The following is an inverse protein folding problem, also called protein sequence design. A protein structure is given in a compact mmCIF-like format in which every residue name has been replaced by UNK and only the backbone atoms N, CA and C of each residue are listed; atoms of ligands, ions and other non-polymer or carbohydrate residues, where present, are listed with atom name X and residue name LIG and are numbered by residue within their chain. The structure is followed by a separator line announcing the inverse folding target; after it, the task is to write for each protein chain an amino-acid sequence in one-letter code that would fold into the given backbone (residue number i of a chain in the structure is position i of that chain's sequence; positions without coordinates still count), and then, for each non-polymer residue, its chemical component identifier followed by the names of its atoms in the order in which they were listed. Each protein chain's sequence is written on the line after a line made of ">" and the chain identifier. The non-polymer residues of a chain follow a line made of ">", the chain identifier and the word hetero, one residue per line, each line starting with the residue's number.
data_IF_729087648670
#
_entry.id   IF_729087648670
#
_cell.length_a   1.000
_cell.length_b   1.000
_cell.length_c   1.000
_cell.angle_alpha   90.00
_cell.angle_beta   90.00
_cell.angle_gamma   90.00
#
_symmetry.space_group_name_H-M   'P 1'
#
loop_
_entity.id
_entity.type
_entity.pdbx_description
1 polymer ?
#
# COMPACT_ATOMS: atom_id res chain seq x y z
N UNK A 1 9.75 3.50 10.91
CA UNK A 1 8.79 2.42 10.18
C UNK A 1 9.10 1.47 9.61
N UNK A 2 8.30 0.24 9.68
CA UNK A 2 8.84 -0.49 9.24
C UNK A 2 7.09 -1.47 8.34
N UNK A 3 6.89 -1.92 7.09
CA UNK A 3 6.28 -2.58 6.34
C UNK A 3 5.83 -3.73 6.42
N UNK A 4 5.01 -4.36 6.21
CA UNK A 4 4.78 -5.88 5.91
C UNK A 4 5.27 -5.92 3.80
N UNK A 5 5.58 -6.77 3.64
CA UNK A 5 5.68 -6.90 1.91
C UNK A 5 4.54 -5.98 1.08
N UNK A 6 3.13 -6.15 1.32
CA UNK A 6 2.03 -5.25 1.03
C UNK A 6 1.60 -3.94 1.52
N UNK A 7 2.96 -3.23 2.35
CA UNK A 7 2.66 -2.12 2.74
C UNK A 7 1.72 -1.57 3.76
N UNK A 8 1.37 -2.82 4.83
CA UNK A 8 0.82 -2.41 6.07
C UNK A 8 2.00 -2.32 7.35
N UNK A 9 1.22 -0.95 7.94
CA UNK A 9 2.32 -0.41 8.34
C UNK A 9 2.36 -1.45 9.79
N UNK A 10 3.57 -1.80 10.08
CA UNK A 10 3.93 -2.80 11.58
C UNK A 10 3.91 -1.75 12.54
N UNK A 11 3.07 -2.35 13.36
CA UNK A 11 2.48 -1.57 14.80
C UNK A 11 3.68 -1.97 16.01
N UNK A 12 4.85 -1.08 16.05
CA UNK A 12 5.69 -1.12 16.99
C UNK A 12 7.23 -2.29 16.40
N UNK A 13 8.33 -1.86 16.97
CA UNK A 13 9.49 -3.12 16.68
C UNK A 13 9.66 -3.97 17.53
N UNK A 14 9.87 -5.53 17.02
CA UNK A 14 9.62 -6.47 17.98
C UNK A 14 10.63 -6.50 19.30
N UNK A 15 11.83 -5.33 19.12
CA UNK A 15 12.55 -5.15 20.81
C UNK A 15 12.31 -3.71 21.49
N UNK A 16 11.44 -2.91 21.36
CA UNK A 16 10.78 -2.55 21.88
C UNK A 16 9.54 -1.96 22.35
N UNK A 17 8.86 -2.69 23.26
CA UNK A 17 7.57 -2.02 24.15
C UNK A 17 7.75 -0.38 24.20
N UNK A 18 7.82 0.48 22.72
CA UNK A 18 7.95 1.59 23.06
C UNK A 18 6.80 2.63 23.61
N UNK A 19 7.08 2.81 25.04
CA UNK A 19 5.82 3.30 26.14
C UNK A 19 5.35 5.30 25.11
N UNK A 20 5.61 5.42 23.75
CA UNK A 20 5.62 6.28 23.51
C UNK A 20 4.77 6.18 22.67
N UNK A 21 3.45 7.17 21.86
CA UNK A 21 2.62 6.79 20.45
C UNK A 21 3.45 6.84 19.19
N UNK A 22 3.59 6.05 17.94
CA UNK A 22 4.48 6.59 17.10
C UNK A 22 4.35 7.65 16.63
N UNK A 23 5.46 8.62 17.24
CA UNK A 23 5.78 10.29 16.35
C UNK A 23 5.75 9.59 15.07
N UNK A 24 6.11 9.10 14.04
CA UNK A 24 6.12 9.09 12.66
C UNK A 24 4.64 9.78 12.12
N UNK A 25 3.67 8.72 12.54
CA UNK A 25 2.24 9.00 11.74
C UNK A 25 1.58 10.48 12.21
N UNK A 26 1.85 10.68 13.43
CA UNK A 26 1.88 12.20 14.19
C UNK A 26 2.40 13.38 13.34
N UNK A 27 3.57 13.12 12.86
CA UNK A 27 4.20 13.90 11.95
C UNK A 27 3.63 14.33 10.22
N UNK A 28 3.88 12.71 10.36
CA UNK A 28 3.30 13.00 8.63
C UNK A 28 2.74 11.46 8.52
N UNK A 29 1.46 11.82 7.34
CA UNK A 29 0.83 10.45 6.94
C UNK A 29 1.48 9.63 5.64
N UNK A 30 3.05 10.26 5.43
CA UNK A 30 3.24 9.45 4.20
C UNK A 30 3.88 7.95 5.00
N UNK A 31 3.89 7.41 4.06
CA UNK A 31 4.48 6.00 4.36
C UNK A 31 5.02 5.35 3.52
N UNK A 32 4.46 4.21 2.84
CA UNK A 32 4.96 3.34 2.39
C UNK A 32 4.92 3.27 0.90
N UNK A 33 5.72 2.94 0.60
CA UNK A 33 6.41 3.95 -1.24
C UNK A 33 6.45 5.45 -1.19
N UNK A 34 6.43 5.97 -0.53
CA UNK A 34 5.94 7.66 -0.23
C UNK A 34 4.52 8.39 -0.34
N UNK A 35 4.02 7.00 -0.30
CA UNK A 35 2.09 7.38 -0.57
C UNK A 35 1.70 7.79 0.81
N UNK A 36 0.95 8.74 0.89
CA UNK A 36 0.02 9.19 1.93
C UNK A 36 -1.12 7.76 2.84
N UNK A 37 -1.06 7.34 4.09
CA UNK A 37 -1.53 6.63 4.11
C UNK A 37 -3.06 7.27 4.74
N UNK A 38 -3.78 6.56 5.08
CA UNK A 38 -4.95 6.96 5.34
C UNK A 38 -5.38 6.24 6.82
N UNK A 39 -4.85 6.31 7.88
CA UNK A 39 -4.99 5.57 8.99
C UNK A 39 -5.74 5.08 9.48
N UNK A 40 -6.86 5.67 9.42
CA UNK A 40 -8.25 5.49 10.04
C UNK A 40 -8.76 4.71 9.21
N UNK A 41 -8.55 4.10 8.06
CA UNK A 41 -8.72 3.44 7.06
C UNK A 41 -7.94 2.37 7.09
N UNK A 42 -6.69 2.22 7.37
CA UNK A 42 -5.84 1.45 6.76
C UNK A 42 -5.24 1.24 5.24
N UNK A 43 -5.70 2.44 4.43
CA UNK A 43 -5.88 2.59 3.17
C UNK A 43 -4.52 3.47 2.55
N UNK A 44 -4.03 3.49 1.40
CA UNK A 44 -2.69 3.70 1.17
C UNK A 44 -3.12 4.63 -0.66
N UNK A 45 -3.11 6.35 0.01
CA UNK A 45 -3.46 7.32 -2.07
C UNK A 45 -2.16 6.80 -2.52
N UNK A 46 -2.61 6.30 -3.25
CA UNK A 46 -1.19 6.22 -4.54
C UNK A 46 -1.67 6.94 -6.01
N UNK A 47 -1.74 8.49 -5.45
CA UNK A 47 -1.41 9.75 -6.79
C UNK A 47 -2.97 9.20 -7.77
N UNK A 48 -3.54 8.08 -7.23
CA UNK A 48 -4.98 7.93 -8.30
C UNK A 48 -5.58 6.82 -8.36
N UNK A 49 -4.97 5.95 -7.21
CA UNK A 49 -5.88 4.98 -7.01
C UNK A 49 -5.77 5.03 -5.71
N UNK A 50 -6.84 4.47 -4.77
CA UNK A 50 -6.73 3.82 -3.58
C UNK A 50 -6.28 1.96 -3.48
N UNK A 51 -5.17 2.02 -2.14
CA UNK A 51 -4.89 0.47 -2.08
C UNK A 51 -4.83 0.25 -0.76
N UNK A 52 -5.68 -0.87 -1.06
CA UNK A 52 -5.61 -1.65 0.23
C UNK A 52 -4.41 -2.52 0.58
N UNK A 53 -3.65 -2.26 1.75
CA UNK A 53 -2.44 -3.28 1.95
C UNK A 53 -2.74 -4.38 2.53
N UNK A 54 -3.75 -4.55 3.83
CA UNK A 54 -4.18 -5.61 4.04
C UNK A 54 -4.77 -7.16 3.17
N UNK A 55 -5.65 -6.84 1.98
CA UNK A 55 -5.61 -7.67 1.08
C UNK A 55 -4.45 -7.84 -0.43
N UNK A 56 -3.79 -6.64 -0.37
CA UNK A 56 -3.02 -6.18 -1.44
C UNK A 56 -3.13 -5.74 -2.70
N UNK A 57 -4.40 -5.27 -2.90
CA UNK A 57 -4.86 -4.71 -3.95
C UNK A 57 -5.81 -3.61 -3.86
N UNK A 58 -5.56 -2.96 -5.13
CA UNK A 58 -6.49 -1.45 -5.02
C UNK A 58 -7.90 -2.06 -5.14
N UNK A 59 -8.97 -0.58 -4.67
CA UNK A 59 -10.62 -0.57 -4.22
C UNK A 59 -11.06 -0.39 -5.48
N UNK A 60 -10.15 0.06 -7.07
CA UNK A 60 -10.80 0.74 -8.20
C UNK A 60 -9.86 0.22 -9.12
N UNK A 61 -10.14 0.17 -10.10
CA UNK A 61 -9.51 -0.26 -11.39
C UNK A 61 -8.33 0.49 -12.07
N UNK A 62 -7.59 0.42 -13.11
CA UNK A 62 -6.45 1.22 -13.69
C UNK A 62 -7.70 1.98 -14.39
N UNK A 63 -7.65 3.71 -14.09
CA UNK A 63 -8.04 4.56 -15.26
C UNK A 63 -7.34 4.24 -16.68
N UNK A 64 -6.12 3.78 -16.43
CA UNK A 64 -5.31 3.51 -17.25
C UNK A 64 -5.45 1.91 -18.42
N UNK A 65 -5.81 1.74 -19.52
CA UNK A 65 -6.02 0.73 -20.26
C UNK A 65 -4.74 0.86 -21.18
N UNK A 66 -3.64 0.01 -21.37
CA UNK A 66 -2.65 0.28 -21.66
C UNK A 66 -3.09 -0.19 -23.20
N UNK A 67 -4.03 -1.77 -23.21
CA UNK A 67 -4.42 -1.96 -24.41
C UNK A 67 -6.15 -2.28 -24.87
N UNK A 68 -7.16 -1.41 -24.56
CA UNK A 68 -8.39 -1.68 -24.50
C UNK A 68 -9.01 -2.71 -25.32
N UNK A 69 -8.37 -2.95 -26.40
CA UNK A 69 -8.65 -4.14 -27.54
C UNK A 69 -8.26 -5.70 -26.95
N UNK A 70 -7.03 -5.64 -26.38
CA UNK A 70 -5.94 -6.91 -25.99
C UNK A 70 -7.05 -7.68 -24.66
N UNK A 71 -8.26 -8.70 -25.17
CA UNK A 71 -8.73 -9.17 -24.50
C UNK A 71 -8.45 -10.61 -23.12
N UNK A 72 -6.48 -10.20 -23.74
CA UNK A 72 -5.67 -11.84 -23.31
C UNK A 72 -4.72 -10.69 -22.42
N UNK A 73 -5.05 -11.25 -20.67
CA UNK A 73 -3.57 -12.20 -20.14
C UNK A 73 -2.44 -13.05 -20.35
N UNK A 74 -2.02 -12.94 -21.83
CA UNK A 74 -1.17 -14.19 -21.79
C UNK A 74 0.09 -14.10 -21.16
N UNK A 75 0.06 -14.82 -20.17
CA UNK A 75 0.86 -16.10 -19.60
C UNK A 75 1.99 -16.84 -20.21
N UNK A 76 2.12 -16.20 -21.13
CA UNK A 76 3.39 -17.08 -21.93
C UNK A 76 4.19 -17.30 -20.77
N UNK A 77 4.44 -18.44 -20.16
CA UNK A 77 4.84 -19.95 -19.97
C UNK A 77 6.31 -19.68 -21.24
N UNK A 78 7.24 -18.84 -20.85
CA UNK A 78 8.67 -19.01 -22.16
C UNK A 78 9.48 -19.79 -21.07
N UNK A 79 9.67 -21.10 -21.83
CA UNK A 79 10.55 -22.06 -21.32
C UNK A 79 12.06 -22.05 -20.61
#
# INVERSE_FOLDING_TARGET
>A
MAYTAFGERRKGDWRVSDPLPPIIPALTNRGFTGHEHIDEMGLIHMNGRVYDPQIGRFLSADPYIQAPYNTRVTIDTVM
#
